data_IF_326975445048
#
_entry.id   IF_326975445048
#
_cell.length_a   1.000
_cell.length_b   1.000
_cell.length_c   1.000
_cell.angle_alpha   90.00
_cell.angle_beta   90.00
_cell.angle_gamma   90.00
#
_symmetry.space_group_name_H-M   'P 1'
#
loop_
_entity.id
_entity.type
_entity.pdbx_description
1 polymer ?
#
# COMPACT_ATOMS: atom_id res chain seq x y z
N UNK A 1 -1.92 -1.92 -23.46
CA UNK A 1 -1.70 -0.95 -22.96
C UNK A 1 -1.55 -1.59 -21.32
N UNK A 2 -0.56 -1.02 -20.89
CA UNK A 2 -0.52 -1.52 -19.26
C UNK A 2 -0.57 -0.84 -18.33
N UNK A 3 -1.41 -1.23 -17.20
CA UNK A 3 -2.22 -0.52 -16.36
C UNK A 3 -1.65 -1.19 -15.00
N UNK A 4 -2.07 -0.15 -13.85
CA UNK A 4 -1.83 -1.31 -12.38
C UNK A 4 -2.86 -0.67 -11.66
N UNK A 5 -3.36 -1.78 -11.15
CA UNK A 5 -4.24 -1.86 -10.72
C UNK A 5 -4.19 -1.73 -8.49
N UNK A 6 -4.65 -0.32 -7.79
CA UNK A 6 -3.90 -0.21 -6.55
C UNK A 6 -5.31 -1.07 -5.57
N UNK A 7 -4.50 -1.40 -4.13
CA UNK A 7 -5.47 -1.67 -3.57
C UNK A 7 -4.61 -1.36 -2.18
N UNK A 8 -5.43 -0.18 -0.78
CA UNK A 8 -4.75 -0.01 0.05
C UNK A 8 -4.89 -0.29 1.10
N UNK A 9 -4.72 -0.23 2.05
CA UNK A 9 -5.11 -0.12 4.06
C UNK A 9 -4.26 0.83 4.24
N UNK A 10 -5.24 1.44 5.31
CA UNK A 10 -4.68 2.88 5.91
C UNK A 10 -4.97 2.58 7.88
N UNK A 11 -4.63 3.25 8.27
CA UNK A 11 -5.08 3.97 9.95
C UNK A 11 -6.35 4.12 10.40
N UNK A 12 -6.81 5.29 9.06
CA UNK A 12 -8.02 5.67 8.99
C UNK A 12 -8.75 6.29 7.51
N UNK A 13 -9.64 6.57 7.95
CA UNK A 13 -9.88 7.50 6.68
C UNK A 13 -9.98 8.52 6.22
N UNK A 14 -9.58 9.70 7.17
CA UNK A 14 -9.37 11.07 7.14
C UNK A 14 -7.78 11.24 7.38
N UNK A 15 -7.80 11.47 5.87
CA UNK A 15 -5.85 11.93 5.99
C UNK A 15 -5.67 13.24 6.01
N UNK A 16 -6.21 13.99 6.72
CA UNK A 16 -6.40 15.60 7.32
C UNK A 16 -6.14 15.02 8.71
N UNK A 17 -6.31 13.96 9.43
CA UNK A 17 -5.61 14.05 10.78
C UNK A 17 -4.84 12.98 11.14
N UNK A 18 -3.82 12.74 10.44
CA UNK A 18 -2.99 11.88 10.04
C UNK A 18 -2.60 10.82 9.83
N UNK A 19 -4.33 9.97 9.12
CA UNK A 19 -3.58 8.68 8.74
C UNK A 19 -3.32 8.40 7.73
N UNK A 20 -2.17 7.36 7.72
CA UNK A 20 -1.33 6.70 7.09
C UNK A 20 -1.75 5.21 6.28
N UNK A 21 -0.80 4.91 5.44
CA UNK A 21 -1.00 3.86 5.03
C UNK A 21 -0.08 2.74 5.54
N UNK A 22 -0.99 1.23 5.64
CA UNK A 22 -0.71 0.24 6.51
C UNK A 22 0.08 -0.83 5.17
N UNK A 23 -0.32 -1.08 4.32
CA UNK A 23 -0.43 -1.85 3.16
C UNK A 23 -0.86 -1.11 1.67
N UNK A 24 -0.09 -1.86 0.87
CA UNK A 24 -0.05 -1.36 -0.77
C UNK A 24 0.09 -2.69 -1.12
N UNK A 25 -1.12 -3.10 -2.40
CA UNK A 25 -1.42 -3.98 -2.69
C UNK A 25 -1.08 -3.78 -4.52
N UNK A 26 -0.50 -4.14 -5.38
CA UNK A 26 -0.64 -3.43 -6.90
C UNK A 26 -0.26 -4.48 -8.04
N UNK A 27 -1.47 -5.25 -8.65
CA UNK A 27 -1.32 -5.42 -10.03
C UNK A 27 -1.09 -5.11 -11.50
N UNK A 28 -0.18 -5.74 -11.51
CA UNK A 28 0.08 -5.41 -13.11
C UNK A 28 -0.76 -5.96 -14.48
N UNK A 29 -1.16 -5.34 -15.01
CA UNK A 29 -2.32 -5.60 -16.24
C UNK A 29 -1.83 -5.07 -17.45
N UNK A 30 -2.05 -5.73 -18.92
CA UNK A 30 -1.72 -5.91 -19.58
C UNK A 30 -2.86 -5.69 -20.87
N UNK A 31 -3.32 -5.01 -21.53
CA UNK A 31 -4.57 -4.99 -22.11
C UNK A 31 -5.66 -5.67 -21.38
N UNK A 32 -5.54 -5.21 -20.28
CA UNK A 32 -7.21 -5.88 -18.97
C UNK A 32 -6.66 -6.77 -18.45
N UNK A 33 -5.68 -7.67 -18.50
CA UNK A 33 -4.72 -9.08 -18.54
C UNK A 33 -4.54 -9.29 -17.96
N UNK A 34 -4.10 -9.58 -16.61
CA UNK A 34 -3.00 -9.74 -14.92
C UNK A 34 -1.70 -10.64 -15.88
N UNK A 35 -0.75 -10.08 -15.87
CA UNK A 35 0.55 -10.35 -16.17
C UNK A 35 1.35 -11.11 -15.61
N UNK A 36 1.16 -11.16 -14.29
CA UNK A 36 1.78 -12.07 -13.24
C UNK A 36 2.86 -11.23 -12.24
N UNK A 37 3.35 -9.67 -12.81
CA UNK A 37 3.63 -9.07 -12.05
C UNK A 37 2.81 -8.03 -10.79
N UNK A 38 3.11 -8.28 -9.60
CA UNK A 38 2.84 -7.85 -8.43
C UNK A 38 3.54 -6.99 -7.98
N UNK A 39 2.97 -6.05 -6.97
CA UNK A 39 3.93 -5.54 -5.89
C UNK A 39 2.72 -5.82 -4.37
N UNK A 40 3.78 -6.21 -3.53
CA UNK A 40 2.55 -5.76 -1.74
C UNK A 40 3.47 -5.67 -0.99
N UNK A 41 3.46 -4.72 -0.01
CA UNK A 41 4.00 -4.18 0.86
C UNK A 41 2.97 -3.98 2.24
N UNK A 42 3.81 -4.49 3.52
CA UNK A 42 3.00 -3.79 4.43
C UNK A 42 4.12 -3.05 5.18
N UNK A 43 3.04 -1.89 5.77
CA UNK A 43 4.05 -0.18 5.96
C UNK A 43 4.08 0.16 7.33
N UNK A 44 5.00 0.40 8.01
CA UNK A 44 5.43 1.17 9.83
C UNK A 44 4.47 2.66 9.63
N UNK A 45 3.53 2.60 9.99
CA UNK A 45 2.31 3.78 9.60
C UNK A 45 2.83 4.59 10.97
N UNK A 46 3.86 4.36 11.58
CA UNK A 46 4.76 5.42 12.56
C UNK A 46 3.85 6.00 13.56
N UNK A 47 2.69 5.38 13.85
CA UNK A 47 1.91 5.84 14.87
C UNK A 47 0.94 4.37 15.40
N UNK A 48 0.00 4.68 16.30
CA UNK A 48 -0.78 3.10 16.38
C UNK A 48 -2.14 2.95 15.33
N UNK A 49 -2.35 2.28 15.46
CA UNK A 49 -3.44 1.73 14.56
C UNK A 49 -4.50 1.79 15.36
N UNK A 50 -5.76 2.40 14.73
CA UNK A 50 -7.25 2.76 16.01
C UNK A 50 -7.90 1.24 15.63
N UNK A 51 -8.79 0.74 16.42
CA UNK A 51 -9.32 -0.24 17.04
C UNK A 51 -10.49 -0.52 15.65
N UNK A 52 -11.01 0.36 15.02
CA UNK A 52 -11.25 0.65 13.88
C UNK A 52 -11.17 0.24 12.62
N UNK A 53 -9.93 0.84 12.62
CA UNK A 53 -9.06 0.32 11.55
C UNK A 53 -8.55 -0.99 11.50
N UNK A 54 -8.24 -1.44 12.40
CA UNK A 54 -7.56 -3.18 12.72
C UNK A 54 -9.25 -3.79 12.40
N UNK A 55 -9.95 -3.58 13.15
CA UNK A 55 -11.36 -4.46 12.68
C UNK A 55 -11.81 -4.70 11.29
N UNK A 56 -11.44 -3.81 10.37
CA UNK A 56 -11.31 -4.00 8.76
C UNK A 56 -10.20 -4.58 8.35
N UNK A 57 -8.83 -4.32 9.11
CA UNK A 57 -7.64 -5.52 7.99
C UNK A 57 -7.11 -5.68 8.64
N UNK A 58 -7.25 -6.51 10.09
CA UNK A 58 -6.98 -6.74 11.05
C UNK A 58 -4.95 -6.59 11.14
N UNK A 59 -4.46 -5.67 10.67
CA UNK A 59 -3.45 -4.93 10.71
C UNK A 59 -2.88 -3.85 12.25
N UNK A 60 -2.63 -4.72 13.17
CA UNK A 60 -2.43 -4.07 14.19
C UNK A 60 -0.49 -3.08 14.54
N UNK A 61 -0.45 -2.56 15.33
CA UNK A 61 1.16 -1.41 15.31
C UNK A 61 1.81 -2.74 15.42
N UNK A 62 1.26 -3.84 16.55
CA UNK A 62 2.58 -4.86 16.69
C UNK A 62 3.24 -5.53 15.56
N UNK A 63 1.92 -5.67 14.43
CA UNK A 63 2.30 -6.26 13.24
C UNK A 63 3.08 -5.32 12.15
N UNK A 64 3.38 -4.02 11.94
CA UNK A 64 3.67 -3.34 11.55
C UNK A 64 5.17 -2.65 11.96
N UNK A 65 5.15 -2.80 13.24
CA UNK A 65 6.40 -1.70 13.92
C UNK A 65 7.64 -2.39 13.11
N UNK A 66 8.01 -3.60 12.57
CA UNK A 66 9.38 -3.96 12.03
C UNK A 66 8.90 -3.59 10.39
N UNK A 67 7.73 -3.55 10.05
CA UNK A 67 7.73 -3.43 8.64
C UNK A 67 8.93 -1.83 8.06
N UNK A 68 9.22 -1.63 7.09
CA UNK A 68 9.54 -0.62 6.44
C UNK A 68 8.27 0.60 6.54
N UNK A 69 8.98 2.10 6.76
CA UNK A 69 8.15 3.32 6.65
C UNK A 69 8.18 3.17 5.06
N UNK A 70 6.54 4.40 4.83
CA UNK A 70 6.67 4.73 3.45
C UNK A 70 7.49 5.40 2.57
N UNK A 71 8.62 6.07 3.31
CA UNK A 71 9.76 6.40 2.55
C UNK A 71 10.71 5.76 2.30
N UNK A 72 10.39 4.81 2.97
CA UNK A 72 11.93 3.22 3.06
C UNK A 72 11.33 3.04 1.23
N UNK A 73 10.20 2.51 1.34
CA UNK A 73 9.24 1.69 0.20
C UNK A 73 9.37 2.57 -1.28
N UNK A 74 9.41 4.21 -1.20
CA UNK A 74 8.41 4.95 -2.02
C UNK A 74 9.10 4.33 -3.39
N UNK A 75 10.87 4.55 -3.68
CA UNK A 75 11.40 4.22 -4.57
C UNK A 75 11.51 3.00 -5.04
N UNK A 76 11.05 1.62 -4.69
CA UNK A 76 10.98 0.49 -5.14
C UNK A 76 9.22 0.34 -5.45
N UNK A 77 8.21 1.10 -5.14
CA UNK A 77 7.20 1.33 -5.85
C UNK A 77 7.08 1.74 -6.67
N UNK A 78 7.47 3.08 -7.17
CA UNK A 78 7.87 3.98 -7.67
C UNK A 78 8.04 3.05 -9.53
N UNK A 79 9.72 2.27 -9.10
CA UNK A 79 9.90 1.46 -9.69
C UNK A 79 8.92 0.34 -10.23
N UNK A 80 8.22 -0.03 -9.48
CA UNK A 80 7.23 -0.96 -9.97
C UNK A 80 6.36 -0.52 -10.90
N UNK A 81 5.79 1.10 -10.93
CA UNK A 81 4.56 1.91 -11.47
C UNK A 81 5.11 2.08 -12.81
N UNK A 82 6.20 2.57 -12.83
CA UNK A 82 7.00 2.92 -13.87
C UNK A 82 6.78 4.01 -14.45
N UNK A 83 7.01 5.05 -15.54
CA UNK A 83 6.64 5.87 -16.10
C UNK A 83 5.77 5.88 -17.57
N UNK A 84 5.15 4.83 -17.74
CA UNK A 84 4.83 4.84 -19.14
C UNK A 84 3.25 3.81 -18.42
N UNK A 85 3.34 3.72 -17.33
CA UNK A 85 1.94 3.02 -16.56
C UNK A 85 0.53 4.42 -16.50
N UNK A 86 -0.60 3.52 -16.47
CA UNK A 86 -1.38 4.42 -15.94
C UNK A 86 -2.09 3.93 -14.39
N UNK A 87 -2.44 4.70 -13.77
CA UNK A 87 -2.99 4.34 -12.36
C UNK A 87 -4.22 4.68 -12.21
#
# INVERSE_FOLDING_TARGET
>A
MREIVFDTETTGFDPATGDKLVEIGCVELENHIPTGRTYHQYINPERDVPAEAVAVHGLTFDKLKNEPTFGEIVGDFLDFIGTDSKL
#
